data_IF_646753982272
#
_entry.id   IF_646753982272
#
_cell.length_a   1.000
_cell.length_b   1.000
_cell.length_c   1.000
_cell.angle_alpha   90.00
_cell.angle_beta   90.00
_cell.angle_gamma   90.00
#
_symmetry.space_group_name_H-M   'P 1'
#
loop_
_entity.id
_entity.type
_entity.pdbx_description
1 polymer ?
#
# COMPACT_ATOMS: atom_id res chain seq x y z
N UNK A 1 -14.79 17.34 8.62
CA UNK A 1 -14.24 15.90 8.87
C UNK A 1 -14.59 14.71 7.81
N UNK A 2 -15.26 15.29 6.67
CA UNK A 2 -15.10 14.59 5.50
C UNK A 2 -13.93 14.21 4.31
N UNK A 3 -13.18 16.11 4.43
CA UNK A 3 -12.25 16.27 3.35
C UNK A 3 -10.74 15.66 3.89
N UNK A 4 -10.51 15.15 5.18
CA UNK A 4 -9.14 14.63 5.27
C UNK A 4 -9.33 13.24 5.01
N UNK A 5 -10.15 12.86 5.70
CA UNK A 5 -10.19 10.93 5.15
C UNK A 5 -10.06 10.95 3.12
N UNK A 6 -10.59 11.76 2.95
CA UNK A 6 -10.47 11.88 1.07
C UNK A 6 -9.16 11.81 1.19
N UNK A 7 -8.48 12.86 1.46
CA UNK A 7 -6.75 13.29 1.72
C UNK A 7 -6.45 12.02 1.56
N UNK A 8 -6.61 10.81 2.56
CA UNK A 8 -5.88 9.51 3.36
C UNK A 8 -6.12 8.83 2.27
N UNK A 9 -7.36 8.48 1.84
CA UNK A 9 -7.71 7.77 0.69
C UNK A 9 -6.99 7.98 -0.36
N UNK A 10 -6.44 9.22 -1.14
CA UNK A 10 -5.73 9.43 -1.91
C UNK A 10 -4.19 9.04 -1.93
N UNK A 11 -3.75 9.27 -0.08
CA UNK A 11 -2.57 8.62 -0.44
C UNK A 11 -1.96 7.28 -0.39
N UNK A 12 -2.60 6.85 0.33
CA UNK A 12 -3.21 5.15 0.31
C UNK A 12 -2.79 4.84 -1.00
N UNK A 13 -3.70 5.13 -1.93
CA UNK A 13 -3.35 5.18 -3.70
C UNK A 13 -2.45 5.03 -4.05
N UNK A 14 -1.79 6.53 -3.78
CA UNK A 14 -0.91 7.15 -4.59
C UNK A 14 0.25 6.16 -4.09
N UNK A 15 0.39 6.33 -2.77
CA UNK A 15 1.65 5.39 -2.45
C UNK A 15 1.76 4.02 -2.81
N UNK A 16 0.44 3.34 -2.59
CA UNK A 16 0.27 1.74 -3.27
C UNK A 16 1.26 1.53 -4.78
N UNK A 17 0.52 2.60 -5.38
CA UNK A 17 1.62 2.47 -7.16
C UNK A 17 3.20 3.56 -7.11
N UNK A 18 3.12 3.75 -5.97
CA UNK A 18 4.36 4.02 -5.57
C UNK A 18 5.21 2.97 -5.63
N UNK A 19 4.78 1.99 -4.59
CA UNK A 19 5.21 1.30 -3.84
C UNK A 19 5.15 -0.08 -4.92
N UNK A 20 4.56 -0.27 -6.13
CA UNK A 20 4.52 -0.72 -6.58
C UNK A 20 5.98 -0.90 -7.48
N UNK A 21 6.48 0.53 -7.94
CA UNK A 21 7.64 1.01 -8.60
C UNK A 21 8.64 0.62 -7.63
N UNK A 22 8.82 1.00 -6.39
CA UNK A 22 9.63 1.22 -5.36
C UNK A 22 9.67 -0.73 -5.71
N UNK A 23 9.20 -1.31 -5.36
CA UNK A 23 9.47 -2.76 -5.23
C UNK A 23 10.54 -3.10 -6.17
N UNK A 24 9.52 -3.15 -7.47
CA UNK A 24 10.75 -3.43 -8.94
C UNK A 24 12.38 -2.82 -8.71
N UNK A 25 12.52 -1.96 -8.16
CA UNK A 25 13.99 -1.37 -8.24
C UNK A 25 14.48 -2.08 -7.56
N UNK A 26 14.04 -2.15 -5.91
CA UNK A 26 14.77 -2.60 -4.33
C UNK A 26 14.37 -3.96 -4.63
N UNK A 27 13.53 -4.89 -5.11
CA UNK A 27 13.98 -6.54 -5.29
C UNK A 27 14.99 -6.43 -5.92
N UNK A 28 14.89 -5.94 -7.14
CA UNK A 28 15.96 -5.86 -8.34
C UNK A 28 17.61 -5.64 -7.51
N UNK A 29 17.63 -4.40 -6.81
CA UNK A 29 19.14 -4.33 -6.16
C UNK A 29 19.25 -4.93 -4.77
N UNK A 30 18.84 -5.35 -4.35
CA UNK A 30 19.10 -5.94 -2.82
C UNK A 30 18.79 -7.59 -2.84
N UNK A 31 18.96 -8.39 -3.61
CA UNK A 31 18.26 -9.91 -3.81
C UNK A 31 19.06 -10.87 -3.27
N UNK A 32 20.34 -10.34 -2.34
CA UNK A 32 20.99 -10.65 -1.67
C UNK A 32 20.94 -10.64 -0.30
N UNK A 33 20.09 -9.53 0.75
CA UNK A 33 20.17 -9.80 1.68
C UNK A 33 18.53 -9.45 1.57
N UNK A 34 17.80 -10.08 2.30
CA UNK A 34 16.58 -10.58 2.84
C UNK A 34 16.10 -9.51 4.08
N UNK A 35 17.29 -9.37 5.12
CA UNK A 35 16.76 -8.74 6.15
C UNK A 35 17.20 -7.61 6.36
N UNK A 36 17.94 -6.64 5.19
CA UNK A 36 17.92 -5.12 4.54
C UNK A 36 16.39 -4.83 3.93
N UNK A 37 16.13 -6.13 3.31
CA UNK A 37 14.95 -5.72 2.02
C UNK A 37 13.69 -5.53 3.53
N UNK A 38 13.53 -6.61 4.09
CA UNK A 38 12.24 -6.32 5.36
C UNK A 38 12.73 -5.07 5.72
N UNK A 39 13.37 -4.20 6.61
CA UNK A 39 14.17 -3.17 7.32
C UNK A 39 13.74 -2.03 6.31
N UNK A 40 14.11 -1.78 4.57
CA UNK A 40 13.52 -0.78 4.36
C UNK A 40 12.34 -0.99 3.53
N UNK A 41 11.78 -1.94 3.51
CA UNK A 41 10.13 -1.72 3.22
C UNK A 41 9.40 -1.80 4.18
N UNK A 42 9.65 -2.00 5.67
CA UNK A 42 8.88 -1.03 6.75
C UNK A 42 8.86 0.44 6.72
N UNK A 43 10.49 0.61 6.29
CA UNK A 43 10.61 1.85 6.59
C UNK A 43 9.76 2.96 5.59
N UNK A 44 9.95 2.54 4.40
CA UNK A 44 8.91 3.26 3.44
C UNK A 44 7.92 3.08 3.79
N UNK A 45 6.96 2.22 4.71
CA UNK A 45 5.42 2.43 4.49
C UNK A 45 5.54 2.79 6.16
N UNK A 46 6.60 3.67 6.90
CA UNK A 46 6.39 3.95 7.82
C UNK A 46 6.24 6.25 7.07
N UNK A 47 6.53 5.78 6.07
CA UNK A 47 6.45 7.46 5.38
C UNK A 47 5.49 8.11 5.50
N UNK A 48 4.25 7.83 4.91
CA UNK A 48 2.99 8.05 5.02
C UNK A 48 1.87 7.86 6.35
N UNK A 49 2.94 6.84 7.25
CA UNK A 49 2.33 6.78 8.25
C UNK A 49 2.24 7.44 9.50
N UNK A 50 3.42 7.95 9.57
CA UNK A 50 3.84 8.83 10.33
C UNK A 50 3.14 10.49 10.53
N UNK A 51 3.28 10.78 9.32
CA UNK A 51 2.40 12.12 8.89
C UNK A 51 1.27 11.90 9.50
N UNK A 52 0.32 11.14 9.11
CA UNK A 52 -0.76 10.84 8.98
C UNK A 52 -1.62 10.67 10.52
N UNK A 53 -0.52 9.86 10.95
CA UNK A 53 -1.34 9.47 12.39
C UNK A 53 -1.04 10.57 13.75
N UNK A 54 -0.05 11.59 13.30
CA UNK A 54 0.46 12.37 13.81
C UNK A 54 -0.29 13.31 13.84
N UNK A 55 -1.07 13.85 12.49
CA UNK A 55 -2.17 14.83 11.68
C UNK A 55 -3.52 14.35 12.66
N UNK A 56 -3.70 13.43 12.64
CA UNK A 56 -5.03 13.22 12.93
C UNK A 56 -4.90 12.95 14.11
N UNK A 57 -3.72 12.79 15.27
CA UNK A 57 -4.10 12.68 16.37
C UNK A 57 -4.47 13.91 16.98
N UNK A 58 -3.31 15.17 16.46
CA UNK A 58 -3.24 16.28 16.74
C UNK A 58 -4.94 17.03 16.24
N UNK A 59 -5.40 16.81 15.35
CA UNK A 59 -7.14 17.00 14.96
C UNK A 59 -8.10 16.36 15.77
N UNK A 60 -7.79 15.19 16.09
CA UNK A 60 -9.49 14.91 16.76
C UNK A 60 -9.06 14.20 17.59
N UNK A 61 -7.99 14.44 18.48
CA UNK A 61 -7.40 13.83 19.85
C UNK A 61 -7.83 12.85 19.84
N UNK A 62 -8.19 11.79 18.98
CA UNK A 62 -8.81 10.07 19.28
C UNK A 62 -7.26 9.49 18.79
N UNK A 63 -7.08 8.09 19.68
CA UNK A 63 -5.90 7.27 19.73
C UNK A 63 -6.78 6.35 18.58
N UNK A 64 -8.45 6.46 18.76
CA UNK A 64 -8.87 5.28 17.56
C UNK A 64 -9.00 5.44 16.06
N UNK A 65 -9.32 7.13 16.11
CA UNK A 65 -8.72 7.75 14.57
C UNK A 65 -7.73 7.73 14.03
N UNK A 66 -6.95 7.83 15.10
CA UNK A 66 -5.15 7.88 14.52
C UNK A 66 -5.29 6.58 14.02
N UNK A 67 -5.02 5.36 14.99
CA UNK A 67 -4.86 4.19 14.20
C UNK A 67 -5.78 3.85 13.04
N UNK A 68 -7.03 3.89 13.26
CA UNK A 68 -8.03 3.86 12.18
C UNK A 68 -7.56 4.52 10.72
N UNK A 69 -6.73 5.72 10.97
CA UNK A 69 -6.72 6.66 9.75
C UNK A 69 -5.04 5.75 9.01
N UNK A 70 -4.12 4.83 9.50
CA UNK A 70 -3.29 4.49 9.26
C UNK A 70 -3.41 2.83 8.46
N UNK A 71 -4.59 1.88 9.36
CA UNK A 71 -5.18 0.65 8.92
C UNK A 71 -5.62 1.40 7.15
N UNK A 72 -6.33 2.29 7.13
CA UNK A 72 -7.48 2.61 6.31
C UNK A 72 -6.07 2.90 5.05
N UNK A 73 -4.73 3.25 4.66
CA UNK A 73 -3.93 3.79 3.92
C UNK A 73 -3.59 2.66 4.01
N UNK A 74 -2.58 1.99 4.71
CA UNK A 74 -1.73 0.97 4.53
C UNK A 74 -3.14 -0.26 3.35
N UNK A 75 -4.12 -0.34 3.80
CA UNK A 75 -4.98 -1.26 2.98
C UNK A 75 -5.48 -0.81 1.74
N UNK A 76 -5.74 0.83 1.46
CA UNK A 76 -5.79 1.44 0.43
C UNK A 76 -4.44 0.63 -0.23
N UNK A 77 -3.24 1.44 0.32
CA UNK A 77 -1.70 1.23 -0.55
C UNK A 77 -1.81 -0.29 -1.01
N UNK A 78 -2.50 -1.50 -0.32
CA UNK A 78 -1.94 -2.81 -0.87
C UNK A 78 -3.08 -3.38 -2.08
N UNK A 79 -4.44 -2.49 -1.60
CA UNK A 79 -5.57 -2.84 -2.71
C UNK A 79 -4.71 -2.06 -3.81
N UNK A 80 -4.42 -0.76 -3.97
CA UNK A 80 -4.20 0.00 -5.19
C UNK A 80 -2.84 -0.69 -5.96
N UNK A 81 -1.48 -1.32 -5.05
CA UNK A 81 -0.55 -1.48 -5.23
C UNK A 81 -1.00 -2.95 -6.40
N UNK A 82 -1.85 -3.73 -6.15
CA UNK A 82 -2.48 -5.14 -6.50
C UNK A 82 -2.99 -4.75 -8.09
N UNK A 83 -4.02 -3.68 -7.86
CA UNK A 83 -4.60 -2.94 -9.07
C UNK A 83 -4.13 -2.27 -10.25
N UNK A 84 -2.92 -1.93 -9.35
CA UNK A 84 -2.01 -0.95 -10.76
C UNK A 84 -1.17 -2.13 -11.34
N UNK A 85 -1.00 -3.34 -10.86
CA UNK A 85 -0.15 -4.37 -11.52
C UNK A 85 -1.11 -4.71 -12.20
N UNK A 86 -2.63 -5.13 -12.86
CA UNK A 86 -2.91 -5.64 -13.59
C UNK A 86 -3.48 -4.29 -14.73
N UNK A 87 -3.85 -3.09 -14.30
CA UNK A 87 -2.87 -1.70 -15.09
C UNK A 87 -2.16 -1.84 -15.42
N UNK A 88 -1.09 -2.21 -14.89
CA UNK A 88 0.22 -1.99 -15.96
C UNK A 88 -0.16 -3.08 -17.07
N UNK A 89 -0.01 -4.71 -16.66
CA UNK A 89 -0.63 -5.63 -17.95
C UNK A 89 -1.06 -5.03 -19.14
N UNK A 90 -2.59 -4.23 -18.65
CA UNK A 90 -3.29 -4.57 -19.32
C UNK A 90 -3.35 -3.47 -20.69
N UNK A 91 -2.61 -1.89 -19.70
CA UNK A 91 -2.79 -0.90 -20.87
C UNK A 91 -1.36 -0.16 -20.96
N UNK A 92 -0.29 -0.76 -20.13
CA UNK A 92 0.95 -0.55 -20.69
C UNK A 92 2.02 -1.94 -21.16
N UNK A 93 1.54 -2.68 -20.72
CA UNK A 93 2.32 -3.94 -20.84
C UNK A 93 3.66 -4.39 -20.70
N UNK A 94 3.89 -5.63 -20.50
CA UNK A 94 4.96 -6.30 -20.20
C UNK A 94 5.82 -7.62 -21.57
N UNK A 95 7.03 -7.01 -21.32
CA UNK A 95 7.52 -8.40 -22.56
C UNK A 95 7.36 -9.54 -22.43
N UNK A 96 7.25 -9.80 -20.93
CA UNK A 96 6.75 -11.68 -20.71
C UNK A 96 5.52 -12.03 -20.49
N UNK A 97 4.53 -11.22 -20.59
CA UNK A 97 3.00 -11.14 -20.40
C UNK A 97 2.30 -10.15 -21.47
N UNK A 98 2.93 -10.15 -22.36
CA UNK A 98 2.00 -9.65 -24.04
C UNK A 98 0.73 -10.04 -24.22
N UNK A 99 0.11 -11.46 -24.14
CA UNK A 99 -1.17 -11.79 -23.72
C UNK A 99 -2.38 -11.37 -23.38
N UNK A 100 -1.63 -10.25 -22.40
CA UNK A 100 -2.57 -9.91 -21.27
C UNK A 100 -2.97 -7.71 -21.64
N UNK A 101 -2.17 -7.65 -22.85
CA UNK A 101 -2.27 -6.20 -23.13
C UNK A 101 -3.40 -6.19 -24.46
N UNK A 102 -3.66 -4.90 -24.18
CA UNK A 102 -5.27 -4.73 -24.44
C UNK A 102 -5.13 -4.97 -25.98
N UNK A 103 -4.34 -4.45 -26.97
CA UNK A 103 -4.31 -4.68 -28.35
C UNK A 103 -4.37 -6.38 -28.48
N UNK A 104 -4.30 -7.63 -27.75
CA UNK A 104 -5.26 -8.63 -27.97
C UNK A 104 -6.20 -9.09 -27.83
N UNK A 105 -6.91 -8.05 -27.75
CA UNK A 105 -8.65 -7.97 -26.70
C UNK A 105 -9.61 -8.55 -27.88
N UNK A 106 -9.13 -8.76 -29.17
CA UNK A 106 -9.63 -9.94 -30.09
C UNK A 106 -9.45 -11.10 -29.88
N UNK A 107 -8.20 -11.44 -29.48
CA UNK A 107 -7.67 -12.83 -29.11
C UNK A 107 -9.10 -13.86 -28.18
N UNK A 108 -8.88 -15.05 -28.80
CA UNK A 108 -10.51 -16.05 -28.27
C UNK A 108 -10.09 -16.13 -26.55
N UNK A 109 -8.91 -16.29 -26.30
CA UNK A 109 -8.47 -16.43 -24.90
C UNK A 109 -8.14 -14.94 -24.18
N UNK A 110 -8.37 -13.99 -24.66
CA UNK A 110 -7.81 -12.69 -23.85
C UNK A 110 -8.68 -12.20 -22.23
N UNK A 111 -10.19 -12.27 -22.69
CA UNK A 111 -10.93 -11.91 -21.56
C UNK A 111 -11.00 -13.58 -20.47
N UNK A 112 -10.38 -14.57 -20.69
CA UNK A 112 -10.06 -15.80 -19.90
C UNK A 112 -9.10 -15.56 -19.32
N UNK A 113 -8.04 -15.49 -19.83
CA UNK A 113 -6.45 -14.56 -19.75
C UNK A 113 -6.58 -13.53 -18.54
N UNK A 114 -7.22 -12.56 -18.89
CA UNK A 114 -7.22 -11.22 -18.13
C UNK A 114 -7.83 -11.99 -16.68
N UNK A 115 -9.24 -12.45 -16.70
CA UNK A 115 -9.38 -13.11 -15.39
C UNK A 115 -9.04 -13.62 -14.78
N UNK A 116 -8.37 -14.69 -15.53
CA UNK A 116 -7.24 -15.92 -14.43
C UNK A 116 -6.09 -14.86 -13.77
N UNK A 117 -5.35 -14.37 -14.68
CA UNK A 117 -4.62 -13.47 -13.78
C UNK A 117 -4.94 -12.76 -12.67
N UNK A 118 -6.36 -11.89 -12.92
CA UNK A 118 -7.10 -10.98 -11.70
C UNK A 118 -7.11 -12.01 -10.58
N UNK A 119 -7.53 -13.16 -10.88
CA UNK A 119 -8.49 -13.91 -9.81
C UNK A 119 -7.42 -14.78 -8.98
N UNK A 120 -6.40 -15.24 -9.88
CA UNK A 120 -5.11 -15.82 -9.80
C UNK A 120 -3.50 -14.49 -8.65
N UNK A 121 -3.44 -14.12 -9.14
CA UNK A 121 -2.49 -13.11 -8.51
C UNK A 121 -3.02 -11.93 -7.86
N UNK A 122 -3.96 -11.12 -8.35
CA UNK A 122 -4.13 -9.88 -7.84
C UNK A 122 -5.12 -10.41 -6.68
N UNK A 123 -6.11 -10.94 -6.73
CA UNK A 123 -6.50 -11.10 -5.59
C UNK A 123 -5.38 -11.87 -3.90
N UNK A 124 -4.90 -12.95 -4.50
CA UNK A 124 -3.98 -14.07 -3.67
C UNK A 124 -3.41 -12.68 -2.79
N UNK A 125 -2.35 -11.64 -3.88
CA UNK A 125 -1.48 -10.36 -3.01
C UNK A 125 -2.86 -9.78 -2.09
N UNK A 126 -3.79 -9.48 -2.38
CA UNK A 126 -4.86 -8.87 -1.65
C UNK A 126 -4.41 -9.57 -0.58
N UNK A 127 -5.32 -10.63 -0.48
CA UNK A 127 -5.55 -11.52 0.88
C UNK A 127 -4.52 -11.69 1.41
N UNK A 128 -3.43 -12.13 0.65
CA UNK A 128 -1.76 -12.35 2.01
C UNK A 128 -0.99 -11.22 2.76
N UNK A 129 -1.32 -10.03 1.69
CA UNK A 129 -0.87 -8.39 2.56
C UNK A 129 -1.88 -8.08 3.19
N UNK A 130 -3.06 -7.55 2.88
CA UNK A 130 -4.17 -6.89 3.55
C UNK A 130 -4.44 -7.65 5.14
N UNK A 131 -4.16 -8.66 5.65
CA UNK A 131 -3.98 -8.65 6.89
C UNK A 131 -3.23 -8.13 7.42
N UNK A 132 -1.55 -7.94 7.13
CA UNK A 132 -0.74 -7.13 7.62
C UNK A 132 -0.84 -5.86 7.68
N UNK A 133 -1.14 -5.32 6.54
CA UNK A 133 -1.34 -4.02 6.19
C UNK A 133 -2.13 -3.65 7.58
N UNK A 134 -3.96 -4.68 8.26
CA UNK A 134 -4.80 -4.00 9.00
C UNK A 134 -3.65 -4.17 10.31
N UNK A 135 -2.78 -5.54 10.64
CA UNK A 135 -2.35 -5.39 11.99
C UNK A 135 -1.33 -4.37 11.99
N UNK A 136 -0.29 -4.58 11.34
CA UNK A 136 1.01 -3.77 10.66
C UNK A 136 0.56 -2.00 10.83
N UNK A 137 -0.88 -2.16 10.26
CA UNK A 137 -1.16 -0.32 10.40
C UNK A 137 -1.77 0.05 11.45
N UNK A 138 -2.20 -0.78 12.46
CA UNK A 138 -2.98 -0.76 13.48
C UNK A 138 -1.33 -0.83 14.51
N UNK A 139 -0.91 -1.74 14.65
CA UNK A 139 0.15 -1.95 15.91
C UNK A 139 1.31 -0.65 15.21
N UNK A 140 1.31 -0.37 14.37
CA UNK A 140 2.79 1.21 13.87
C UNK A 140 1.70 2.34 14.33
N UNK A 141 0.27 2.38 13.86
CA UNK A 141 -0.41 3.58 13.80
C UNK A 141 -0.63 3.80 15.86
N UNK A 142 -0.90 2.95 16.61
CA UNK A 142 -0.87 3.16 18.00
C UNK A 142 0.59 3.83 18.44
N UNK A 143 1.46 2.83 18.21
CA UNK A 143 3.16 3.10 18.23
C UNK A 143 3.60 4.77 18.02
N UNK A 144 3.12 4.92 16.93
CA UNK A 144 3.79 6.54 16.31
C UNK A 144 2.55 7.52 17.20
N UNK A 145 1.34 7.24 17.14
CA UNK A 145 0.43 7.91 18.19
C UNK A 145 0.75 8.23 19.57
N UNK A 146 1.23 6.97 20.49
CA UNK A 146 1.91 6.67 21.73
C UNK A 146 2.87 7.88 22.09
N UNK A 147 3.79 7.42 21.01
CA UNK A 147 5.52 8.46 21.16
C UNK A 147 5.03 9.60 21.21
N UNK A 148 4.05 10.23 20.52
CA UNK A 148 3.79 11.63 19.99
C UNK A 148 3.08 12.38 21.42
N UNK A 149 2.18 11.98 21.71
CA UNK A 149 1.80 11.75 22.81
C UNK A 149 2.59 12.42 24.30
N UNK A 150 3.12 11.13 24.16
CA UNK A 150 4.32 11.36 25.49
C UNK A 150 5.57 12.04 25.19
N UNK A 151 6.19 13.18 23.98
CA UNK A 151 6.89 13.72 23.49
C UNK A 151 6.13 14.72 23.56
N UNK A 152 4.85 15.44 23.39
CA UNK A 152 4.25 16.63 23.46
C UNK A 152 3.74 16.63 25.06
N UNK A 153 3.62 15.50 26.17
CA UNK A 153 3.54 15.76 27.34
C UNK A 153 5.17 16.75 27.86
N UNK A 154 5.95 16.26 27.57
CA UNK A 154 7.49 16.25 28.00
C UNK A 154 7.72 17.68 27.39
N UNK A 155 7.20 18.55 26.90
CA UNK A 155 7.16 20.13 25.88
C UNK A 155 6.68 20.80 26.64
N UNK A 156 5.73 20.31 27.52
CA UNK A 156 4.79 20.93 28.38
C UNK A 156 4.79 21.04 30.04
#
# INVERSE_FOLDING_TARGET
MKKRWIVYIIIGIVFGIFDFFYQEVTVGALKNSHLLLFIIDWAVWLVPAIPIVIYETKISNSRKAAVFSNVLVWSLAIISYSLYMIFKLVFIGQTSMKFLYISNYRDKFYISNVKSFFVGSVWTEIYSWLPVAIIGGAVTGFLINYLYLRIRKQRI
#
